data_IF_685822041226
#
_entry.id   IF_685822041226
#
_cell.length_a   1.000
_cell.length_b   1.000
_cell.length_c   1.000
_cell.angle_alpha   90.00
_cell.angle_beta   90.00
_cell.angle_gamma   90.00
#
_symmetry.space_group_name_H-M   'P 1'
#
loop_
_entity.id
_entity.type
_entity.pdbx_description
1 polymer ?
#
# COMPACT_ATOMS: atom_id res chain seq x y z
N UNK A 1 14.89 13.54 10.76
CA UNK A 1 13.70 13.12 10.62
C UNK A 1 12.61 13.68 9.74
N UNK A 2 12.59 13.22 8.38
CA UNK A 2 12.29 13.89 7.19
C UNK A 2 10.76 13.25 7.40
N UNK A 3 9.45 14.16 7.42
CA UNK A 3 8.51 13.89 7.49
C UNK A 3 8.20 13.52 6.21
N UNK A 4 7.72 12.18 5.87
CA UNK A 4 6.88 11.65 4.90
C UNK A 4 6.07 12.15 4.15
N UNK A 5 5.77 12.52 3.07
CA UNK A 5 4.72 13.62 3.32
C UNK A 5 4.05 12.17 2.31
N UNK A 6 2.88 12.10 2.79
CA UNK A 6 1.69 11.11 2.02
C UNK A 6 1.20 11.29 0.45
N UNK A 7 1.70 10.60 -0.44
CA UNK A 7 1.43 11.01 -1.72
C UNK A 7 -0.40 11.14 -2.07
N UNK A 8 -0.58 11.69 -2.61
CA UNK A 8 -1.81 11.75 -2.88
C UNK A 8 -2.72 10.15 -3.82
N UNK A 9 -1.54 9.63 -4.27
CA UNK A 9 -1.25 8.78 -5.53
C UNK A 9 -1.52 7.51 -5.08
N UNK A 10 -3.26 6.49 -5.13
CA UNK A 10 -3.68 5.90 -4.17
C UNK A 10 -3.06 4.80 -5.54
N UNK A 11 -1.75 3.70 -4.96
CA UNK A 11 -1.17 2.66 -5.85
C UNK A 11 -1.93 1.36 -5.81
N UNK A 12 -2.66 1.13 -4.88
CA UNK A 12 -4.05 0.05 -5.01
C UNK A 12 -5.58 0.55 -5.51
N UNK A 13 -6.16 1.43 -6.59
CA UNK A 13 -6.81 1.74 -7.12
C UNK A 13 -6.36 1.71 -8.49
N UNK A 14 -6.87 0.69 -9.14
CA UNK A 14 -6.28 0.27 -11.39
C UNK A 14 -6.95 1.68 -11.62
N UNK A 15 -5.30 1.82 -12.65
CA UNK A 15 -5.14 2.99 -13.34
C UNK A 15 -4.27 2.60 -14.22
N UNK A 16 -3.57 3.96 -14.89
CA UNK A 16 -2.01 3.98 -15.16
C UNK A 16 -1.22 3.04 -14.79
N UNK A 17 -0.49 2.08 -15.19
CA UNK A 17 0.83 1.13 -15.15
C UNK A 17 1.78 2.37 -14.53
N UNK A 18 2.80 1.75 -13.46
CA UNK A 18 3.86 2.26 -13.09
C UNK A 18 4.84 2.26 -14.18
N UNK A 19 5.55 3.24 -13.96
CA UNK A 19 7.04 3.06 -14.82
C UNK A 19 7.82 2.37 -13.99
N UNK A 20 8.85 1.54 -14.67
CA UNK A 20 10.20 1.16 -13.88
C UNK A 20 10.86 1.74 -13.07
N UNK A 21 11.51 2.70 -13.04
CA UNK A 21 11.29 3.86 -12.34
C UNK A 21 10.49 4.05 -10.86
N UNK A 22 9.67 4.19 -11.01
CA UNK A 22 8.50 4.45 -10.22
C UNK A 22 8.33 3.23 -9.42
N UNK A 23 8.27 1.81 -9.39
CA UNK A 23 8.49 0.55 -9.21
C UNK A 23 9.41 0.81 -8.46
N UNK A 24 10.93 0.83 -8.85
CA UNK A 24 12.04 0.64 -8.53
C UNK A 24 12.13 1.26 -7.16
N UNK A 25 11.62 2.84 -7.17
CA UNK A 25 11.57 3.81 -6.04
C UNK A 25 11.03 3.64 -5.00
N UNK A 26 9.54 2.74 -5.23
CA UNK A 26 8.63 2.42 -4.36
C UNK A 26 9.16 1.24 -3.14
N UNK A 27 9.97 0.40 -4.26
CA UNK A 27 10.70 -0.89 -3.15
C UNK A 27 11.84 -0.62 -2.42
N UNK A 28 12.65 0.49 -2.71
CA UNK A 28 13.94 1.05 -2.02
C UNK A 28 13.59 2.05 -1.06
N UNK A 29 12.11 2.31 -1.33
CA UNK A 29 11.50 3.19 0.19
C UNK A 29 10.96 2.31 1.10
N UNK A 30 10.39 1.31 0.62
CA UNK A 30 9.76 -0.14 1.33
C UNK A 30 10.66 -1.11 2.22
N UNK A 31 11.96 -1.00 1.26
CA UNK A 31 13.60 -1.51 2.04
C UNK A 31 13.78 -0.78 3.43
N UNK A 32 13.22 0.62 3.63
CA UNK A 32 13.80 1.15 4.46
C UNK A 32 12.56 1.62 5.96
N UNK A 33 11.28 0.75 5.91
CA UNK A 33 10.57 0.60 6.23
C UNK A 33 10.75 -0.32 7.34
N UNK A 34 9.48 -0.32 8.75
CA UNK A 34 9.95 -1.47 9.87
C UNK A 34 9.61 -2.48 9.46
N UNK A 35 10.35 -3.93 9.63
CA UNK A 35 10.05 -4.99 9.74
C UNK A 35 9.00 -5.26 10.30
N UNK A 36 8.08 -6.01 9.43
CA UNK A 36 6.85 -6.71 9.75
C UNK A 36 6.62 -8.22 10.12
N UNK A 37 6.05 -8.90 11.03
CA UNK A 37 6.27 -9.98 11.15
C UNK A 37 5.12 -10.83 10.21
N UNK A 38 4.78 -12.12 10.01
CA UNK A 38 3.76 -12.83 9.46
C UNK A 38 2.85 -12.53 9.57
N UNK A 39 2.93 -12.49 11.17
CA UNK A 39 0.90 -12.04 11.58
C UNK A 39 0.93 -10.57 11.49
N UNK A 40 2.00 -9.88 12.19
CA UNK A 40 0.88 -8.59 11.62
C UNK A 40 0.68 -8.11 9.99
N UNK A 41 1.52 -8.79 9.11
CA UNK A 41 1.36 -8.72 7.79
C UNK A 41 0.06 -9.17 7.23
N UNK A 42 0.03 -10.50 8.12
CA UNK A 42 -1.63 -11.05 8.05
C UNK A 42 -3.16 -10.33 8.51
N UNK A 43 -2.81 -9.76 9.57
CA UNK A 43 -4.06 -8.52 9.99
C UNK A 43 -4.00 -7.65 9.29
N UNK A 44 -2.85 -6.81 8.32
CA UNK A 44 -3.00 -6.01 7.42
C UNK A 44 -3.71 -6.41 6.49
N UNK A 45 -3.53 -6.94 5.45
CA UNK A 45 -4.03 -7.69 4.49
C UNK A 45 -5.77 -7.95 4.89
N UNK A 46 -5.84 -8.54 6.09
CA UNK A 46 -7.20 -9.12 6.44
C UNK A 46 -8.31 -7.31 6.42
N UNK A 47 -7.31 -6.81 7.56
CA UNK A 47 -8.31 -5.43 7.65
C UNK A 47 -8.10 -4.47 6.31
N UNK A 48 -6.97 -4.36 5.04
CA UNK A 48 -7.08 -3.64 3.94
C UNK A 48 -8.19 -4.36 3.08
N UNK A 49 -8.04 -5.80 2.84
CA UNK A 49 -9.53 -6.79 2.60
C UNK A 49 -10.82 -5.74 2.92
N UNK A 50 -11.27 -6.35 4.04
CA UNK A 50 -12.80 -5.78 4.42
C UNK A 50 -13.29 -4.29 4.36
N UNK A 51 -12.46 -3.52 3.85
CA UNK A 51 -12.10 -2.08 3.59
C UNK A 51 -13.30 -2.37 1.65
N UNK A 52 -12.62 -3.45 1.65
CA UNK A 52 -13.16 -3.27 0.07
C UNK A 52 -14.54 -4.02 -0.14
N UNK A 53 -14.65 -5.52 0.95
CA UNK A 53 -15.78 -5.87 0.61
C UNK A 53 -17.05 -4.69 0.98
N UNK A 54 -16.90 -3.79 2.26
CA UNK A 54 -17.72 -2.61 2.83
C UNK A 54 -18.29 -2.44 1.59
N UNK A 55 -17.09 -1.64 0.16
CA UNK A 55 -17.36 -0.84 -0.21
C UNK A 55 -17.98 -1.10 -1.69
N UNK A 56 -18.13 -2.62 -1.65
CA UNK A 56 -18.79 -3.47 -2.77
C UNK A 56 -20.07 -3.53 -2.29
N UNK A 57 -20.09 -3.96 -1.37
CA UNK A 57 -21.61 -3.98 -0.74
C UNK A 57 -22.37 -2.84 -0.24
N UNK A 58 -22.19 -1.84 -0.68
CA UNK A 58 -22.96 -0.87 -0.71
C UNK A 58 -23.30 0.20 -1.82
N UNK A 59 -23.58 -0.79 -3.06
CA UNK A 59 -23.53 -0.56 -4.25
C UNK A 59 -24.87 -1.47 -4.51
#
# INVERSE_FOLDING_TARGET
MGKIQPSKKNLATPGVPLSEEEFLRNVKEAEKGPFYTANETAQFIAHWKSKYEKSHSAK
#
